data_IF_101238082220
#
_entry.id   IF_101238082220
#
_cell.length_a   1.000
_cell.length_b   1.000
_cell.length_c   1.000
_cell.angle_alpha   90.00
_cell.angle_beta   90.00
_cell.angle_gamma   90.00
#
_symmetry.space_group_name_H-M   'P 1'
#
loop_
_entity.id
_entity.type
_entity.pdbx_description
1 polymer ?
#
# COMPACT_ATOMS: atom_id res chain seq x y z
N UNK A 1 -2.85 0.23 -13.70
CA UNK A 1 -1.58 0.05 -12.78
C UNK A 1 -1.57 -0.86 -12.15
N UNK A 2 -0.19 -1.04 -11.06
CA UNK A 2 0.17 -2.24 -10.70
C UNK A 2 0.83 -1.35 -9.14
N UNK A 3 0.79 -2.33 -8.09
CA UNK A 3 1.10 -1.56 -6.59
C UNK A 3 0.94 -2.21 -5.74
N UNK A 4 1.78 -1.65 -4.48
CA UNK A 4 1.19 -2.61 -3.08
C UNK A 4 0.40 -1.56 -2.57
N UNK A 5 -0.46 -2.44 -1.96
CA UNK A 5 -1.13 -1.95 -0.80
C UNK A 5 -0.48 -2.59 0.58
N UNK A 6 -0.04 -1.99 1.61
CA UNK A 6 0.48 -2.23 2.60
C UNK A 6 -0.39 -2.37 3.59
N UNK A 7 -0.16 -3.38 4.70
CA UNK A 7 -1.08 -3.30 6.05
C UNK A 7 -2.57 -3.87 5.70
N UNK A 8 -2.56 -4.75 4.79
CA UNK A 8 -3.39 -5.20 4.34
C UNK A 8 -3.77 -6.48 5.18
N UNK A 9 -4.44 -6.51 6.18
CA UNK A 9 -4.10 -7.64 7.26
C UNK A 9 -2.59 -8.00 7.33
N UNK A 10 -1.84 -6.71 7.55
CA UNK A 10 -0.67 -7.32 8.50
C UNK A 10 0.26 -7.69 6.73
N UNK A 11 -0.34 -7.73 5.74
CA UNK A 11 0.65 -8.16 4.61
C UNK A 11 0.92 -6.53 3.72
N UNK A 12 1.88 -7.36 3.05
CA UNK A 12 1.95 -6.28 1.74
C UNK A 12 1.27 -6.65 0.42
N UNK A 13 0.49 -6.60 -0.50
CA UNK A 13 -0.62 -7.25 -1.33
C UNK A 13 -0.38 -6.27 -2.45
N UNK A 14 0.43 -6.79 -3.81
CA UNK A 14 0.31 -6.42 -4.89
C UNK A 14 -0.98 -6.68 -5.50
N UNK A 15 -1.19 -5.71 -6.31
CA UNK A 15 -2.73 -5.35 -6.51
C UNK A 15 -2.25 -4.68 -8.08
N UNK A 16 -3.59 -4.78 -9.03
CA UNK A 16 -3.52 -4.10 -10.15
C UNK A 16 -5.23 -2.72 -10.05
N UNK A 17 -4.87 -1.74 -10.22
CA UNK A 17 -5.72 -0.47 -10.21
C UNK A 17 -5.91 0.14 -11.13
N UNK A 18 -7.00 1.08 -11.25
CA UNK A 18 -7.10 2.32 -11.68
C UNK A 18 -7.63 2.94 -11.26
N UNK A 19 -6.64 4.52 -10.57
CA UNK A 19 -7.22 5.38 -9.28
C UNK A 19 -8.84 6.12 -10.08
N UNK A 20 -9.43 6.14 -9.00
CA UNK A 20 -10.89 6.32 -8.64
C UNK A 20 -11.72 5.53 -9.07
N UNK A 21 -11.08 4.34 -9.63
CA UNK A 21 -12.39 3.26 -10.33
C UNK A 21 -12.01 2.12 -9.27
N UNK A 22 -13.79 1.31 -8.53
CA UNK A 22 -13.41 0.08 -7.40
C UNK A 22 -12.85 -0.85 -8.40
N UNK A 23 -12.71 -1.56 -7.97
CA UNK A 23 -12.09 -3.26 -8.03
C UNK A 23 -12.45 -3.84 -6.85
N UNK A 24 -12.19 -5.12 -6.63
CA UNK A 24 -12.49 -6.51 -5.94
C UNK A 24 -10.76 -7.00 -6.39
N UNK A 25 -10.07 -7.61 -5.16
CA UNK A 25 -8.98 -8.22 -5.17
C UNK A 25 -9.28 -9.61 -4.11
N UNK A 26 -8.96 -10.80 -4.62
CA UNK A 26 -8.72 -11.88 -3.11
C UNK A 26 -7.59 -12.35 -3.37
N UNK A 27 -6.78 -12.87 -1.70
CA UNK A 27 -5.59 -13.21 -2.14
C UNK A 27 -6.36 -14.75 -1.38
N UNK A 28 -6.01 -16.10 -1.87
CA UNK A 28 -6.31 -17.32 -0.72
C UNK A 28 -5.42 -17.27 -0.08
N UNK A 29 -5.72 -18.33 1.00
CA UNK A 29 -5.09 -19.04 2.12
C UNK A 29 -3.77 -19.44 1.73
N UNK A 30 -4.10 -20.28 0.55
CA UNK A 30 -2.81 -21.03 -0.32
C UNK A 30 -1.73 -19.62 -0.97
N UNK A 31 -1.96 -18.54 -1.10
CA UNK A 31 -1.11 -17.44 -1.74
C UNK A 31 -0.70 -16.54 -0.46
N UNK A 32 -1.90 -16.59 0.65
CA UNK A 32 -0.84 -15.14 1.46
C UNK A 32 -0.92 -15.81 2.72
N UNK A 33 -1.37 -16.91 3.33
CA UNK A 33 -1.90 -17.87 4.46
C UNK A 33 -2.39 -17.71 5.17
N UNK A 34 -3.18 -16.53 4.27
CA UNK A 34 -4.65 -16.43 4.92
C UNK A 34 -5.86 -15.58 3.71
N UNK A 35 -6.87 -16.28 3.70
CA UNK A 35 -7.66 -15.12 3.17
C UNK A 35 -7.95 -13.56 3.11
N UNK A 36 -7.66 -12.66 1.99
CA UNK A 36 -7.80 -11.56 2.41
C UNK A 36 -8.94 -10.79 0.79
N UNK A 37 -9.83 -10.43 1.50
CA UNK A 37 -10.38 -9.93 0.00
C UNK A 37 -10.37 -7.99 0.38
N UNK A 38 -10.10 -7.83 -0.69
CA UNK A 38 -10.00 -5.96 -0.81
C UNK A 38 -10.71 -5.86 -1.74
N UNK A 39 -12.14 -4.49 -1.21
CA UNK A 39 -13.11 -4.47 -2.07
C UNK A 39 -12.75 -2.36 -1.91
N UNK A 40 -12.83 -1.95 -2.93
CA UNK A 40 -12.27 -0.37 -2.76
C UNK A 40 -11.86 0.39 -3.78
N UNK A 41 -11.31 1.18 -3.84
CA UNK A 41 -11.09 2.44 -4.57
C UNK A 41 -9.64 2.87 -4.03
N UNK A 42 -8.43 2.79 -4.92
CA UNK A 42 -7.21 3.26 -4.99
C UNK A 42 -7.67 5.02 -5.21
N UNK A 43 -7.33 5.91 -4.44
CA UNK A 43 -7.57 7.05 -5.10
C UNK A 43 -6.26 8.10 -4.95
N UNK A 44 -6.18 8.90 -5.67
CA UNK A 44 -4.86 10.42 -5.90
C UNK A 44 -5.27 11.03 -4.76
N UNK A 45 -4.00 11.53 -3.74
CA UNK A 45 -4.37 12.54 -2.29
C UNK A 45 -3.26 13.11 -2.27
N UNK A 46 -3.38 14.57 -2.09
CA UNK A 46 -2.16 14.76 -1.48
C UNK A 46 -1.02 14.30 -0.22
N UNK A 47 0.22 15.08 0.23
CA UNK A 47 0.73 14.15 0.51
C UNK A 47 0.90 14.42 1.67
N UNK A 48 0.16 15.26 2.39
CA UNK A 48 -0.60 15.84 3.86
C UNK A 48 -1.24 14.48 4.34
N UNK A 49 -2.10 14.17 3.43
CA UNK A 49 -3.68 13.24 3.57
C UNK A 49 -2.70 11.96 3.23
N UNK A 50 -1.84 10.97 2.87
CA UNK A 50 -0.56 9.94 2.89
C UNK A 50 -0.42 9.72 3.69
N UNK A 51 0.87 11.30 4.53
CA UNK A 51 1.42 10.96 5.66
C UNK A 51 0.96 10.63 6.56
N UNK A 52 -0.43 11.04 6.65
CA UNK A 52 -1.39 10.94 8.02
C UNK A 52 -2.08 9.27 8.22
N UNK A 53 -2.32 8.73 6.96
CA UNK A 53 -2.50 7.43 6.87
C UNK A 53 -1.34 6.32 6.60
N UNK A 54 -0.37 7.07 6.37
CA UNK A 54 0.85 5.85 6.82
C UNK A 54 1.02 5.76 8.17
N UNK A 55 1.39 6.96 8.88
CA UNK A 55 1.48 7.56 10.73
C UNK A 55 0.30 6.60 11.62
N UNK A 56 -0.96 6.82 10.58
CA UNK A 56 -2.05 5.68 11.35
C UNK A 56 -1.45 4.20 11.59
N UNK A 57 -1.41 3.60 9.95
CA UNK A 57 -0.96 2.15 9.96
C UNK A 57 0.40 1.99 10.18
N UNK A 58 1.49 2.86 10.69
CA UNK A 58 2.75 2.48 11.38
C UNK A 58 2.58 1.98 13.16
N UNK A 59 1.48 3.40 13.01
CA UNK A 59 1.36 3.71 15.22
C UNK A 59 0.30 2.21 15.56
N UNK A 60 -0.36 1.86 14.41
CA UNK A 60 -1.46 0.70 15.03
C UNK A 60 -0.81 -0.85 14.35
N UNK A 61 -0.04 -1.04 13.79
CA UNK A 61 1.15 -1.79 13.29
C UNK A 61 2.37 -1.48 13.04
N UNK A 62 3.10 -1.60 14.09
CA UNK A 62 4.68 -0.84 14.02
C UNK A 62 5.67 -2.00 13.22
N UNK A 63 4.98 -3.28 13.01
CA UNK A 63 6.15 -4.07 12.12
C UNK A 63 6.26 -3.63 10.68
N UNK A 64 5.44 -2.37 10.34
CA UNK A 64 5.01 -1.50 8.81
C UNK A 64 6.12 -0.41 9.09
N UNK A 65 7.11 -0.27 10.00
CA UNK A 65 8.17 1.27 10.18
C UNK A 65 8.41 1.49 9.42
N UNK A 66 9.09 0.51 8.28
CA UNK A 66 9.93 0.55 6.75
C UNK A 66 9.23 1.66 5.87
N UNK A 67 7.65 1.27 6.10
CA UNK A 67 7.02 1.79 4.82
C UNK A 67 7.07 3.40 4.88
N UNK A 68 7.54 4.14 5.80
CA UNK A 68 8.11 5.85 6.55
C UNK A 68 9.18 6.16 5.49
N UNK A 69 9.67 5.36 4.80
CA UNK A 69 10.61 5.15 3.99
C UNK A 69 10.35 5.59 2.18
N UNK A 70 8.72 5.80 1.91
CA UNK A 70 8.01 6.15 1.39
C UNK A 70 8.01 7.30 0.63
N UNK A 71 9.00 7.50 -0.14
CA UNK A 71 8.63 9.25 -0.40
C UNK A 71 7.52 9.65 -2.21
N UNK A 72 7.02 8.41 -2.75
CA UNK A 72 6.14 8.70 -3.44
C UNK A 72 4.22 8.98 -2.57
N UNK A 73 4.48 10.07 -1.86
CA UNK A 73 3.56 9.88 -1.12
C UNK A 73 1.69 10.36 -1.99
N UNK A 74 1.33 9.71 -2.25
CA UNK A 74 0.29 9.77 -3.97
C UNK A 74 -1.23 9.02 -3.88
N UNK A 75 -0.64 7.76 -3.32
CA UNK A 75 -2.22 6.82 -3.65
C UNK A 75 -2.22 6.05 -2.27
N UNK A 76 -3.86 6.59 -1.91
CA UNK A 76 -4.69 5.54 -0.29
C UNK A 76 -5.37 4.72 -1.43
N UNK A 77 -5.49 3.79 -0.53
CA UNK A 77 -6.61 2.64 -0.99
C UNK A 77 -7.77 3.09 0.33
N UNK A 78 -9.21 3.11 -0.21
CA UNK A 78 -10.14 3.86 0.63
C UNK A 78 -11.37 2.55 0.69
N UNK A 79 -11.37 1.40 1.18
CA UNK A 79 -12.79 0.66 1.19
C UNK A 79 -12.31 -0.18 2.64
N UNK A 80 -12.49 -1.81 1.85
CA UNK A 80 -12.83 -2.89 2.89
C UNK A 80 -11.77 -4.00 2.46
N UNK A 81 -11.10 -4.34 4.14
CA UNK A 81 -9.97 -5.28 4.04
C UNK A 81 -10.94 -6.56 5.10
N UNK A 82 -11.58 -7.71 4.21
CA UNK A 82 -12.12 -8.77 5.12
C UNK A 82 -13.15 -8.20 5.70
N UNK A 83 -14.24 -7.04 4.82
CA UNK A 83 -15.42 -6.54 5.51
C UNK A 83 -15.16 -5.33 6.39
N UNK A 84 -13.79 -4.91 6.64
CA UNK A 84 -13.95 -4.14 7.86
C UNK A 84 -13.25 -2.88 6.96
N UNK A 85 -13.58 -1.54 7.17
CA UNK A 85 -13.41 0.09 6.63
C UNK A 85 -11.81 0.25 6.87
N UNK A 86 -11.10 0.69 6.04
CA UNK A 86 -9.97 0.78 6.29
C UNK A 86 -9.32 2.14 5.47
N UNK A 87 -8.19 2.73 5.40
CA UNK A 87 -7.57 3.73 4.34
C UNK A 87 -6.30 2.65 4.34
N UNK A 88 -5.58 2.31 3.61
CA UNK A 88 -4.14 1.92 3.33
C UNK A 88 -3.26 2.91 2.72
N UNK A 89 -1.72 3.26 2.81
CA UNK A 89 -0.96 3.41 1.93
C UNK A 89 -0.82 2.50 0.97
N UNK A 90 -0.65 3.60 -0.75
CA UNK A 90 -0.29 2.35 -1.83
C UNK A 90 0.75 2.68 -2.51
N UNK A 91 1.84 2.33 -2.59
CA UNK A 91 3.22 2.15 -3.66
C UNK A 91 2.92 1.55 -5.25
N UNK A 92 2.86 2.68 -5.83
CA UNK A 92 3.12 2.22 -7.16
C UNK A 92 4.11 1.33 -7.44
N UNK A 93 4.67 -0.16 -8.37
CA UNK A 93 5.65 -0.64 -8.34
C UNK A 93 6.67 -0.10 -8.99
N UNK A 94 6.09 1.53 -9.75
CA UNK A 94 7.63 2.33 -10.59
C UNK A 94 8.11 2.95 -9.10
N UNK A 95 7.53 4.16 -8.59
CA UNK A 95 7.69 4.43 -7.33
C UNK A 95 8.53 3.75 -6.56
N UNK A 96 7.82 2.07 -5.97
CA UNK A 96 8.99 1.19 -5.39
C UNK A 96 10.30 0.94 -5.86
N UNK A 97 10.37 0.58 -7.37
CA UNK A 97 11.19 0.56 -8.15
C UNK A 97 12.89 1.69 -8.11
N UNK A 98 12.01 2.89 -8.39
CA UNK A 98 12.32 4.02 -7.97
C UNK A 98 13.60 4.35 -6.55
N UNK A 99 12.59 3.91 -5.77
CA UNK A 99 13.42 4.11 -4.68
C UNK A 99 14.10 3.06 -4.17
N UNK A 100 14.10 1.64 -4.86
CA UNK A 100 14.76 0.55 -4.71
C UNK A 100 16.06 1.05 -5.32
N UNK A 101 16.22 1.72 -6.74
CA UNK A 101 17.52 1.99 -7.29
C UNK A 101 18.04 3.00 -6.63
N UNK A 102 17.43 4.05 -6.16
CA UNK A 102 18.01 5.64 -5.42
C UNK A 102 18.66 4.61 -4.23
N UNK A 103 18.06 4.21 -3.17
CA UNK A 103 18.82 3.35 -2.50
C UNK A 103 20.38 2.65 -2.53
N UNK A 104 19.70 1.90 -3.69
CA UNK A 104 21.47 0.65 -3.93
C UNK A 104 22.33 1.66 -5.00
N UNK A 105 21.91 2.86 -5.75
CA UNK A 105 22.91 3.68 -6.15
C UNK A 105 23.62 3.90 -4.98
N UNK A 106 23.10 4.99 -3.89
CA UNK A 106 23.44 5.41 -3.30
C UNK A 106 24.92 4.54 -2.09
N UNK A 107 24.43 3.23 -2.06
CA UNK A 107 25.77 1.80 -1.16
C UNK A 107 26.71 1.56 -2.30
N UNK A 108 27.06 2.52 -3.72
CA UNK A 108 28.04 2.66 -4.45
C UNK A 108 28.92 3.63 -4.74
N UNK A 109 28.31 4.56 -4.54
CA UNK A 109 29.56 6.09 -4.16
C UNK A 109 30.59 5.95 -3.37
#
# INVERSE_FOLDING_TARGET
MKGFVYNAEGLSLPIEFTPGVPFKFECTEEECGKKIVLEGTVVEVESTEFSRVLEEVVRDNPEFKKIEEITARKYVFRGKVNGREVELPVESFEDFARRFLEEVLVFKG
#
